data_IF_399933554666
#
_entry.id   IF_399933554666
#
_cell.length_a   1.000
_cell.length_b   1.000
_cell.length_c   1.000
_cell.angle_alpha   90.00
_cell.angle_beta   90.00
_cell.angle_gamma   90.00
#
_symmetry.space_group_name_H-M   'P 1'
#
loop_
_entity.id
_entity.type
_entity.pdbx_description
1 polymer ?
#
# COMPACT_ATOMS: atom_id res chain seq x y z
N UNK A 1 -9.46 16.07 1.85
CA UNK A 1 -9.14 15.31 2.54
C UNK A 1 -7.85 14.44 1.85
N UNK A 2 -6.81 14.20 2.83
CA UNK A 2 -5.58 13.67 2.55
C UNK A 2 -5.75 12.05 2.55
N UNK A 3 -6.73 11.55 3.38
CA UNK A 3 -6.63 9.96 3.84
C UNK A 3 -7.71 9.50 2.80
N UNK A 4 -7.91 9.76 1.96
CA UNK A 4 -8.70 9.00 0.72
C UNK A 4 -8.18 8.47 -0.34
N UNK A 5 -9.05 7.80 -0.98
CA UNK A 5 -8.78 6.71 -2.25
C UNK A 5 -9.27 7.21 -3.35
N UNK A 6 -8.93 6.53 -4.44
CA UNK A 6 -9.96 6.52 -5.68
C UNK A 6 -11.37 6.17 -5.32
N UNK A 7 -12.76 6.64 -5.41
CA UNK A 7 -13.73 6.12 -4.86
C UNK A 7 -13.98 4.71 -5.58
N UNK A 8 -14.67 4.33 -5.25
CA UNK A 8 -15.05 2.74 -5.59
C UNK A 8 -16.39 1.98 -5.40
N UNK A 9 -16.84 1.59 -6.10
CA UNK A 9 -18.22 1.06 -5.68
C UNK A 9 -17.55 -0.54 -5.30
N UNK A 10 -18.29 -1.41 -4.58
CA UNK A 10 -18.54 -2.59 -3.71
C UNK A 10 -18.56 -3.50 -4.90
N UNK A 11 -18.87 -3.78 -6.05
CA UNK A 11 -18.68 -4.23 -7.20
C UNK A 11 -17.15 -4.36 -7.52
N UNK A 12 -16.82 -3.27 -7.50
CA UNK A 12 -15.82 -2.72 -8.11
C UNK A 12 -14.61 -3.67 -7.25
N UNK A 13 -14.44 -3.33 -5.99
CA UNK A 13 -13.88 -3.71 -5.23
C UNK A 13 -13.63 -5.06 -5.01
N UNK A 14 -15.07 -6.15 -4.91
CA UNK A 14 -15.01 -7.86 -4.97
C UNK A 14 -13.91 -7.88 -6.22
N UNK A 15 -14.45 -7.36 -7.69
CA UNK A 15 -13.56 -7.70 -8.97
C UNK A 15 -12.11 -7.04 -8.55
N UNK A 16 -11.94 -6.65 -7.97
CA UNK A 16 -10.16 -6.19 -7.88
C UNK A 16 -9.37 -7.11 -6.76
N UNK A 17 -9.77 -7.34 -5.81
CA UNK A 17 -9.42 -8.20 -4.84
C UNK A 17 -10.11 -9.98 -5.13
N UNK A 18 -10.83 -10.09 -6.12
CA UNK A 18 -11.40 -11.59 -6.42
C UNK A 18 -12.16 -12.05 -5.50
N UNK A 19 -12.95 -11.63 -4.81
CA UNK A 19 -13.76 -11.40 -3.74
C UNK A 19 -14.92 -11.64 -4.06
N UNK A 20 -15.79 -12.52 -2.84
CA UNK A 20 -17.42 -13.07 -2.81
C UNK A 20 -18.34 -11.53 -2.38
N UNK A 21 -18.78 -11.13 -3.04
CA UNK A 21 -19.36 -9.81 -2.02
C UNK A 21 -20.65 -10.20 -1.81
N UNK A 22 -21.24 -9.95 -0.15
CA UNK A 22 -22.38 -10.65 0.50
C UNK A 22 -23.11 -9.38 0.81
N UNK A 23 -23.60 -8.99 -0.27
CA UNK A 23 -24.32 -7.32 0.32
C UNK A 23 -25.81 -7.22 1.61
N UNK A 24 -26.03 -8.69 1.98
CA UNK A 24 -27.47 -7.97 2.26
C UNK A 24 -28.27 -7.99 2.03
N UNK A 25 -28.89 -6.84 2.91
CA UNK A 25 -30.76 -6.32 2.47
C UNK A 25 -30.13 -4.92 2.82
N UNK A 26 -28.57 -4.78 2.32
CA UNK A 26 -28.18 -3.00 2.29
C UNK A 26 -28.54 -3.09 0.57
N UNK A 27 -29.32 -2.30 0.52
CA UNK A 27 -29.70 -1.97 -1.08
C UNK A 27 -28.83 -1.59 -2.37
N UNK A 28 -29.56 -2.37 -3.67
CA UNK A 28 -29.00 -1.89 -4.71
C UNK A 28 -28.28 -0.05 -5.35
N UNK A 29 -28.32 0.95 -4.53
CA UNK A 29 -27.74 1.87 -4.51
C UNK A 29 -26.13 2.05 -3.70
N UNK A 30 -25.45 0.98 -4.33
CA UNK A 30 -24.16 0.53 -3.71
C UNK A 30 -23.64 1.53 -2.98
N UNK A 31 -23.17 1.93 -2.16
CA UNK A 31 -22.29 2.92 -1.44
C UNK A 31 -20.75 3.07 -2.11
N UNK A 32 -20.48 4.07 -2.57
CA UNK A 32 -19.11 3.97 -2.81
C UNK A 32 -18.04 4.48 -1.64
N UNK A 33 -17.29 3.63 -1.50
CA UNK A 33 -16.03 3.39 -0.85
C UNK A 33 -14.86 4.54 -0.93
N UNK A 34 -14.81 5.33 -0.39
CA UNK A 34 -13.22 6.42 0.16
C UNK A 34 -12.42 6.34 0.25
N UNK A 35 -12.27 5.41 1.47
CA UNK A 35 -10.59 4.92 2.31
C UNK A 35 -11.15 3.86 2.26
N UNK A 36 -10.09 3.10 2.60
CA UNK A 36 -9.65 1.73 2.87
C UNK A 36 -8.34 1.80 4.43
N UNK A 37 -8.91 0.98 5.36
CA UNK A 37 -8.17 0.77 6.91
C UNK A 37 -8.15 -0.39 7.25
N UNK A 38 -6.92 -1.09 8.30
CA UNK A 38 -7.12 -2.47 8.79
C UNK A 38 -7.22 -1.85 9.90
N UNK A 39 -7.33 -0.59 10.80
CA UNK A 39 -7.37 -0.63 12.33
C UNK A 39 -8.50 0.18 12.55
N UNK A 40 -9.62 -1.01 12.73
CA UNK A 40 -11.06 -0.46 13.47
C UNK A 40 -11.47 1.24 13.88
N UNK A 41 -10.20 1.69 14.72
CA UNK A 41 -10.23 2.76 15.55
C UNK A 41 -10.02 3.70 14.00
N UNK A 42 -9.75 4.10 13.16
CA UNK A 42 -9.78 4.88 11.81
C UNK A 42 -10.52 4.96 11.32
N UNK A 43 -11.83 3.66 11.35
CA UNK A 43 -12.98 3.94 10.35
C UNK A 43 -13.47 4.86 10.79
N UNK A 44 -13.95 5.89 9.33
CA UNK A 44 -14.72 6.93 9.09
C UNK A 44 -15.77 6.27 7.94
N UNK A 45 -16.90 7.56 7.64
CA UNK A 45 -17.52 7.70 6.78
C UNK A 45 -16.79 7.26 5.61
N UNK A 46 -17.56 6.00 4.85
CA UNK A 46 -17.12 5.76 3.11
C UNK A 46 -16.01 4.77 3.58
N UNK A 47 -15.72 4.33 4.65
CA UNK A 47 -14.56 3.30 4.59
C UNK A 47 -14.85 1.94 4.39
N UNK A 48 -13.84 1.34 3.99
CA UNK A 48 -13.80 -0.39 3.74
C UNK A 48 -12.65 -0.63 5.17
N UNK A 49 -13.45 -1.64 5.79
CA UNK A 49 -12.29 -1.68 6.64
C UNK A 49 -12.02 -3.57 6.25
N UNK A 50 -10.73 -3.59 6.71
CA UNK A 50 -9.84 -5.13 5.90
C UNK A 50 -9.18 -5.28 7.06
N UNK A 51 -10.32 -6.56 7.46
CA UNK A 51 -10.18 -7.60 8.60
C UNK A 51 -8.97 -8.40 8.87
N UNK A 52 -8.09 -8.30 9.41
CA UNK A 52 -6.51 -9.04 9.39
C UNK A 52 -6.00 -10.11 10.83
N UNK A 53 -6.46 -11.02 10.79
CA UNK A 53 -5.37 -12.32 11.65
C UNK A 53 -4.51 -11.55 12.28
N UNK A 54 -4.20 -11.00 13.26
CA UNK A 54 -2.56 -10.87 13.70
C UNK A 54 -2.04 -11.90 14.70
N UNK A 55 -1.28 -11.83 15.50
CA UNK A 55 -0.82 -12.29 16.12
C UNK A 55 -1.23 -12.43 17.46
N UNK A 56 -2.13 -11.42 17.83
CA UNK A 56 -2.57 -10.94 19.29
C UNK A 56 -4.03 -10.44 19.08
N UNK A 57 -4.49 -9.98 18.24
CA UNK A 57 -5.59 -9.78 17.46
C UNK A 57 -6.29 -9.79 16.34
N UNK A 58 -7.20 -10.60 15.75
CA UNK A 58 -8.11 -11.02 15.20
C UNK A 58 -8.44 -9.63 14.63
N UNK A 59 -8.62 -8.67 13.65
CA UNK A 59 -9.90 -7.72 12.90
C UNK A 59 -10.93 -8.60 12.56
N UNK A 60 -11.08 -9.63 12.32
CA UNK A 60 -12.39 -10.11 12.41
C UNK A 60 -13.45 -10.17 13.61
N UNK A 61 -12.76 -9.71 14.51
CA UNK A 61 -13.53 -9.25 16.00
C UNK A 61 -14.25 -8.19 15.52
N UNK A 62 -14.24 -7.24 15.31
CA UNK A 62 -13.82 -5.87 15.07
C UNK A 62 -15.31 -5.69 14.07
N UNK A 63 -15.54 -6.43 13.02
CA UNK A 63 -16.64 -6.28 12.40
C UNK A 63 -17.79 -5.88 12.60
N UNK A 64 -18.23 -6.84 13.36
CA UNK A 64 -19.18 -5.88 14.03
C UNK A 64 -19.88 -4.77 14.38
N UNK A 65 -18.82 -4.10 14.54
CA UNK A 65 -19.06 -2.76 15.15
C UNK A 65 -18.44 -1.67 14.14
N UNK A 66 -17.82 -2.07 13.19
CA UNK A 66 -17.42 -1.06 12.00
C UNK A 66 -18.24 -0.26 11.25
N UNK A 67 -19.47 -0.89 10.98
CA UNK A 67 -20.65 0.10 10.52
C UNK A 67 -21.35 1.12 11.29
N UNK A 68 -21.34 0.74 12.84
CA UNK A 68 -21.73 2.37 13.00
C UNK A 68 -20.05 3.52 13.51
N UNK A 69 -19.97 2.62 12.71
CA UNK A 69 -18.42 3.89 12.64
C UNK A 69 -18.32 4.79 11.29
N UNK A 70 -19.08 3.50 10.31
CA UNK A 70 -19.62 4.65 8.67
C UNK A 70 -18.96 3.53 7.72
N UNK A 71 -18.43 2.48 8.12
CA UNK A 71 -17.54 1.62 7.20
C UNK A 71 -19.27 1.13 6.51
N UNK A 72 -18.80 0.89 5.08
CA UNK A 72 -19.54 0.51 3.87
C UNK A 72 -19.04 -0.77 3.69
N UNK A 73 -18.49 -1.28 3.79
CA UNK A 73 -17.73 -2.70 3.49
C UNK A 73 -16.77 -3.29 4.75
N UNK A 74 -17.09 -4.87 5.03
CA UNK A 74 -15.83 -5.39 5.19
C UNK A 74 -14.82 -6.21 4.43
N UNK A 75 -13.83 -6.63 4.51
CA UNK A 75 -12.85 -7.35 3.82
C UNK A 75 -12.32 -8.40 4.80
N UNK A 76 -13.41 -9.66 4.82
CA UNK A 76 -12.68 -10.95 5.49
C UNK A 76 -12.77 -12.08 4.88
N UNK A 77 -11.43 -13.23 5.57
CA UNK A 77 -11.17 -14.51 4.90
C UNK A 77 -12.61 -15.43 5.09
N UNK A 78 -13.84 -15.23 5.84
CA UNK A 78 -14.81 -15.85 6.05
C UNK A 78 -15.72 -14.78 6.19
N UNK A 79 -17.11 -15.45 6.52
CA UNK A 79 -17.67 -14.78 6.75
C UNK A 79 -18.45 -14.36 8.02
N UNK A 80 -18.40 -13.27 8.29
CA UNK A 80 -19.45 -12.87 9.63
C UNK A 80 -20.41 -12.77 10.16
N UNK A 81 -20.91 -13.72 10.89
CA UNK A 81 -22.38 -13.31 11.59
C UNK A 81 -22.74 -11.77 12.29
N UNK A 82 -24.44 -11.58 12.09
CA UNK A 82 -24.32 -10.29 11.97
C UNK A 82 -23.37 -9.26 12.47
N UNK A 83 -22.90 -9.22 10.91
CA UNK A 83 -21.96 -8.21 10.66
C UNK A 83 -22.26 -6.83 10.55
N UNK A 84 -23.52 -6.79 9.82
CA UNK A 84 -23.83 -4.97 10.09
C UNK A 84 -23.52 -4.09 9.06
N UNK A 85 -22.27 -4.89 7.72
CA UNK A 85 -22.18 -4.25 7.05
C UNK A 85 -22.00 -5.13 5.65
N UNK A 86 -22.21 -5.06 4.40
CA UNK A 86 -21.78 -5.77 3.27
C UNK A 86 -19.91 -6.60 3.41
N UNK A 87 -19.79 -7.64 3.12
CA UNK A 87 -18.87 -8.63 3.29
C UNK A 87 -18.41 -8.41 1.68
N UNK A 88 -17.02 -8.82 1.96
CA UNK A 88 -16.37 -8.98 0.53
C UNK A 88 -15.55 -10.61 1.03
N UNK A 89 -15.47 -11.47 0.98
CA UNK A 89 -14.99 -12.55 1.29
C UNK A 89 -14.12 -12.97 0.32
N UNK A 90 -12.90 -13.10 1.07
CA UNK A 90 -11.13 -13.62 0.12
C UNK A 90 -10.70 -14.64 0.41
N UNK A 91 -10.26 -15.36 0.24
CA UNK A 91 -8.74 -16.43 0.60
C UNK A 91 -8.45 -15.85 1.39
N UNK A 92 -7.52 -14.66 1.37
CA UNK A 92 -6.15 -14.40 2.11
C UNK A 92 -6.41 -12.25 1.94
N UNK A 93 -7.09 -12.27 3.65
CA UNK A 93 -6.93 -10.49 3.94
C UNK A 93 -5.61 -9.87 3.13
N UNK A 94 -4.40 -10.09 3.77
CA UNK A 94 -3.73 -9.33 3.40
C UNK A 94 -3.30 -9.21 1.83
N UNK A 95 -3.86 -10.53 1.21
CA UNK A 95 -3.37 -10.51 -0.43
C UNK A 95 -4.29 -9.70 -1.00
N UNK A 96 -5.50 -9.64 -0.70
CA UNK A 96 -6.33 -8.41 -0.64
C UNK A 96 -6.52 -7.05 -0.61
N UNK A 97 -5.78 -6.62 0.20
CA UNK A 97 -4.99 -5.24 0.75
C UNK A 97 -4.10 -5.26 -0.41
N UNK A 98 -3.36 -5.64 -0.42
CA UNK A 98 -2.17 -5.51 -1.61
C UNK A 98 -2.74 -5.61 -2.84
N UNK A 99 -3.95 -6.24 -3.48
CA UNK A 99 -4.99 -6.20 -4.58
C UNK A 99 -5.38 -5.01 -4.61
N UNK A 100 -6.19 -4.63 -4.22
CA UNK A 100 -7.09 -3.45 -3.66
C UNK A 100 -5.98 -1.87 -3.92
N UNK A 101 -4.66 -1.95 -3.20
CA UNK A 101 -3.98 -0.81 -3.20
C UNK A 101 -3.33 -0.72 -4.53
N UNK A 102 -3.05 -2.40 -5.67
CA UNK A 102 -2.60 -2.31 -6.91
C UNK A 102 -3.92 -1.70 -8.02
N UNK A 103 -5.02 -1.83 -7.42
CA UNK A 103 -6.23 -1.39 -8.36
C UNK A 103 -6.20 0.16 -8.31
N UNK A 104 -6.18 0.45 -6.74
CA UNK A 104 -5.85 1.99 -6.56
C UNK A 104 -4.81 3.06 -7.66
N UNK A 105 -3.51 2.69 -7.19
CA UNK A 105 -2.81 3.29 -8.29
C UNK A 105 -3.20 2.79 -9.79
N UNK A 106 -3.45 2.20 -10.49
CA UNK A 106 -4.19 1.64 -11.69
C UNK A 106 -5.17 2.63 -12.17
N UNK A 107 -6.08 2.83 -11.21
CA UNK A 107 -6.81 4.03 -11.80
C UNK A 107 -6.27 5.46 -11.28
N UNK A 108 -5.74 5.85 -10.68
CA UNK A 108 -4.93 7.04 -10.60
C UNK A 108 -4.48 7.13 -11.88
N UNK A 109 -3.54 6.52 -12.24
CA UNK A 109 -2.69 6.01 -13.21
C UNK A 109 -3.60 6.27 -14.93
N UNK A 110 -4.88 5.39 -14.66
CA UNK A 110 -5.64 5.41 -15.86
C UNK A 110 -6.22 7.00 -16.12
N UNK A 111 -6.53 8.19 -14.95
CA UNK A 111 -6.83 9.45 -15.41
C UNK A 111 -5.41 10.28 -16.26
N UNK A 112 -4.59 9.84 -16.41
CA UNK A 112 -3.56 10.28 -17.67
C UNK A 112 -3.28 12.06 -17.41
N UNK A 113 -3.51 12.00 -15.94
CA UNK A 113 -2.89 13.78 -15.14
C UNK A 113 -1.54 12.97 -14.33
N UNK A 114 -0.48 14.14 -13.80
CA UNK A 114 0.81 14.21 -13.60
C UNK A 114 0.74 13.46 -12.32
N UNK A 115 1.29 12.10 -12.10
CA UNK A 115 1.41 11.88 -10.86
C UNK A 115 3.07 10.63 -10.90
N UNK A 116 3.42 10.69 -10.03
CA UNK A 116 4.68 9.54 -9.97
C UNK A 116 4.81 8.88 -8.73
N UNK A 117 5.45 7.72 -8.87
CA UNK A 117 5.62 7.10 -7.54
C UNK A 117 7.19 6.70 -7.08
N UNK A 118 7.49 7.13 -6.37
CA UNK A 118 8.88 7.58 -6.06
C UNK A 118 9.33 5.95 -4.93
N UNK A 119 9.71 5.04 -5.42
CA UNK A 119 9.70 4.12 -4.79
C UNK A 119 11.47 4.28 -3.85
N UNK A 120 11.44 3.70 -2.50
CA UNK A 120 12.68 4.09 -2.10
C UNK A 120 13.02 2.85 -1.67
N UNK A 121 14.37 2.09 -1.16
CA UNK A 121 14.95 1.10 -0.88
C UNK A 121 16.28 1.22 -0.21
N UNK A 122 17.09 0.30 0.62
CA UNK A 122 17.84 0.29 1.36
C UNK A 122 18.08 -0.41 2.75
N UNK A 123 18.75 -0.46 2.97
CA UNK A 123 19.17 -0.74 5.01
C UNK A 123 19.37 -0.09 5.57
N UNK A 124 19.63 1.45 5.33
CA UNK A 124 19.68 2.15 6.39
C UNK A 124 19.41 3.95 5.07
N UNK A 125 18.35 4.64 6.10
CA UNK A 125 18.52 6.13 5.90
C UNK A 125 16.98 6.32 4.76
N UNK A 126 16.35 5.04 4.56
CA UNK A 126 14.89 5.35 4.12
C UNK A 126 14.01 6.22 4.53
N UNK A 127 13.92 6.21 5.87
CA UNK A 127 13.07 6.96 6.83
C UNK A 127 13.30 8.60 6.88
N UNK A 128 14.79 8.66 6.89
CA UNK A 128 15.03 10.24 6.39
C UNK A 128 15.17 10.62 5.29
N UNK A 129 15.22 9.63 4.50
CA UNK A 129 15.32 10.19 2.72
C UNK A 129 13.52 10.15 2.71
N UNK A 130 12.83 9.32 2.97
CA UNK A 130 11.47 9.46 2.52
C UNK A 130 10.85 10.42 3.63
N UNK A 131 11.06 11.21 4.07
CA UNK A 131 10.41 12.12 5.28
C UNK A 131 11.04 13.47 4.25
N UNK A 132 12.39 13.39 3.88
CA UNK A 132 13.27 14.48 2.79
C UNK A 132 12.26 14.86 1.86
N UNK A 133 11.73 13.79 1.26
CA UNK A 133 11.72 13.59 -0.24
C UNK A 133 10.02 14.38 0.27
N UNK A 134 9.21 13.66 0.93
CA UNK A 134 8.03 14.40 1.29
C UNK A 134 8.19 16.02 1.47
N UNK A 135 8.82 16.22 2.24
CA UNK A 135 8.70 18.04 2.40
C UNK A 135 9.67 18.68 1.01
N UNK A 136 10.45 18.07 0.20
CA UNK A 136 10.60 18.59 -0.79
C UNK A 136 9.45 18.48 -2.48
N UNK A 137 8.82 17.48 -2.75
CA UNK A 137 7.70 17.01 -3.48
C UNK A 137 6.44 17.59 -2.80
N UNK A 138 6.09 18.42 -1.57
CA UNK A 138 4.63 18.78 -1.21
C UNK A 138 4.86 20.40 -1.36
N UNK A 139 5.90 20.61 -1.94
CA UNK A 139 6.27 22.12 -2.24
C UNK A 139 5.81 22.16 -4.10
N UNK A 140 5.91 21.03 -4.59
CA UNK A 140 5.50 20.91 -6.27
C UNK A 140 4.01 20.45 -5.94
N UNK A 141 3.58 19.41 -5.13
CA UNK A 141 1.98 19.13 -5.93
C UNK A 141 1.53 18.29 -4.13
N UNK A 142 0.26 17.65 -4.11
CA UNK A 142 -0.23 16.99 -2.96
C UNK A 142 0.66 15.52 -2.68
N UNK A 143 1.53 15.27 -2.00
CA UNK A 143 2.42 14.37 -2.05
C UNK A 143 1.87 13.32 -0.62
N UNK A 144 1.82 12.13 -1.28
CA UNK A 144 1.30 11.00 -0.18
C UNK A 144 2.61 10.11 0.48
N UNK A 145 2.78 10.37 1.87
CA UNK A 145 4.31 9.34 2.36
C UNK A 145 3.73 8.61 3.31
N UNK A 146 4.56 7.52 3.38
CA UNK A 146 4.18 6.75 4.40
C UNK A 146 4.37 7.65 6.09
N UNK A 147 3.77 7.41 6.92
CA UNK A 147 3.73 7.40 8.50
C UNK A 147 4.84 6.57 9.19
N UNK A 148 5.70 6.98 9.48
CA UNK A 148 7.10 5.96 10.27
C UNK A 148 7.40 5.07 9.33
N UNK A 149 7.66 4.20 9.30
CA UNK A 149 8.38 3.14 8.42
C UNK A 149 7.46 1.54 7.49
N UNK A 150 6.30 2.23 7.60
CA UNK A 150 5.16 1.34 6.42
C UNK A 150 5.37 0.88 5.14
N UNK A 151 6.57 -0.29 5.54
CA UNK A 151 7.15 -0.75 4.78
C UNK A 151 7.14 -2.00 3.83
N UNK A 152 6.37 -2.64 4.09
CA UNK A 152 5.86 -3.94 3.83
C UNK A 152 4.78 -4.19 3.36
N UNK A 153 4.15 -5.51 3.36
CA UNK A 153 3.14 -5.60 2.44
C UNK A 153 1.63 -5.63 3.21
N UNK A 154 1.78 -4.59 3.97
CA UNK A 154 0.66 -4.47 4.79
C UNK A 154 0.69 -2.92 4.73
N UNK A 155 1.69 -2.43 5.08
CA UNK A 155 2.29 -0.77 5.49
C UNK A 155 2.42 -0.32 3.93
N UNK A 156 2.44 -0.61 3.00
CA UNK A 156 2.99 -0.26 1.42
C UNK A 156 1.66 0.43 0.87
N UNK A 157 0.65 -0.93 1.04
CA UNK A 157 -0.98 -0.89 0.69
C UNK A 157 -1.51 0.39 1.61
N UNK A 158 -1.63 -0.08 2.76
CA UNK A 158 -2.29 1.30 3.23
C UNK A 158 -1.89 2.65 3.30
N UNK A 159 -0.64 2.77 2.65
CA UNK A 159 -0.36 4.35 2.14
C UNK A 159 -0.42 4.48 1.12
N UNK A 160 -0.35 3.39 0.01
CA UNK A 160 -1.18 3.66 -1.54
C UNK A 160 -2.81 3.70 -1.77
N UNK A 161 -3.46 3.71 -0.49
CA UNK A 161 -4.85 3.51 -0.35
C UNK A 161 -5.27 5.16 -0.01
N UNK A 162 -4.04 6.16 0.33
CA UNK A 162 -4.40 7.63 0.26
C UNK A 162 -4.18 7.94 -0.62
N UNK A 163 -3.87 7.60 -1.84
CA UNK A 163 -3.89 8.10 -2.84
C UNK A 163 -5.03 8.13 -3.81
N UNK A 164 -5.79 9.75 -4.20
CA UNK A 164 -6.54 10.05 -4.83
C UNK A 164 -6.80 10.51 -6.15
N UNK A 165 -7.61 11.09 -7.10
CA UNK A 165 -7.64 12.40 -7.84
C UNK A 165 -6.11 13.13 -8.25
N UNK A 166 -5.98 13.50 -6.97
CA UNK A 166 -5.17 14.86 -6.85
C UNK A 166 -3.95 14.62 -6.51
N UNK A 167 -3.96 13.53 -5.80
CA UNK A 167 -2.32 12.99 -5.54
C UNK A 167 -1.23 13.58 -6.86
N UNK A 168 -0.42 14.09 -6.35
CA UNK A 168 0.77 14.39 -7.06
C UNK A 168 1.94 13.31 -7.56
N UNK A 169 2.30 13.05 -5.79
CA UNK A 169 3.59 12.19 -5.61
C UNK A 169 3.08 11.34 -4.82
N UNK A 170 3.30 9.89 -4.88
CA UNK A 170 3.41 9.07 -4.13
C UNK A 170 5.04 9.15 -3.63
N UNK A 171 5.44 8.60 -2.44
CA UNK A 171 6.65 7.94 -1.83
C UNK A 171 6.18 6.90 -1.23
N UNK A 172 6.70 5.87 -1.84
CA UNK A 172 6.33 4.17 -1.10
C UNK A 172 7.94 4.03 -0.82
N UNK A 173 7.72 3.57 0.82
CA UNK A 173 9.11 3.40 1.10
C UNK A 173 9.07 1.87 0.67
N UNK A 174 10.06 0.85 0.35
CA UNK A 174 10.01 -0.53 -0.03
C UNK A 174 11.13 -1.30 0.99
N UNK A 175 10.73 -1.86 2.24
CA UNK A 175 11.70 -2.45 2.84
C UNK A 175 11.66 -3.84 2.66
N UNK A 176 12.70 -5.16 3.04
CA UNK A 176 12.39 -6.63 2.34
C UNK A 176 13.79 -6.77 3.31
N UNK A 177 13.54 -7.89 4.39
CA UNK A 177 14.24 -8.81 5.03
C UNK A 177 14.55 -10.15 4.27
N UNK A 178 14.05 -10.62 2.93
CA UNK A 178 14.05 -12.03 2.23
C UNK A 178 13.91 -11.38 0.85
N UNK A 179 14.57 -12.05 0.16
CA UNK A 179 14.77 -11.97 -1.40
C UNK A 179 13.34 -12.44 -2.10
N UNK A 180 12.95 -11.68 -2.93
CA UNK A 180 11.50 -11.49 -3.10
C UNK A 180 10.35 -10.82 -3.03
N UNK A 181 10.74 -10.33 -1.64
CA UNK A 181 9.62 -9.63 -1.03
C UNK A 181 9.13 -7.65 -1.43
N UNK A 182 10.96 -7.12 -2.36
CA UNK A 182 10.82 -6.38 -3.05
C UNK A 182 9.91 -6.10 -4.67
N UNK A 183 10.40 -7.66 -4.95
CA UNK A 183 9.89 -7.72 -6.26
C UNK A 183 8.26 -7.74 -5.90
N UNK A 184 7.86 -8.27 -4.68
CA UNK A 184 6.39 -8.36 -4.76
C UNK A 184 5.77 -6.89 -4.62
N UNK A 185 6.28 -6.12 -3.73
CA UNK A 185 5.81 -4.75 -3.24
C UNK A 185 6.10 -3.90 -4.74
N UNK A 186 6.50 -4.11 -5.49
CA UNK A 186 7.08 -3.23 -6.78
C UNK A 186 5.97 -3.72 -7.56
N UNK A 187 5.27 -4.74 -7.55
CA UNK A 187 4.37 -5.82 -8.34
C UNK A 187 3.17 -4.97 -7.62
N UNK A 188 3.05 -4.61 -7.15
CA UNK A 188 1.82 -3.91 -6.26
C UNK A 188 1.58 -2.61 -6.31
N UNK A 189 2.67 -1.57 -6.29
CA UNK A 189 3.21 -0.46 -6.74
C UNK A 189 4.36 0.04 -7.77
N UNK A 190 4.12 -0.18 -8.67
CA UNK A 190 5.70 0.15 -9.61
C UNK A 190 6.09 1.52 -9.39
N UNK A 191 7.18 1.27 -9.26
CA UNK A 191 7.68 3.02 -9.22
C UNK A 191 7.56 3.45 -10.57
N UNK A 192 8.06 4.99 -10.51
CA UNK A 192 8.71 5.73 -11.71
C UNK A 192 10.35 5.97 -11.60
N UNK A 193 10.33 5.93 -10.35
CA UNK A 193 11.43 6.59 -9.75
C UNK A 193 11.91 5.74 -8.69
N UNK A 194 13.12 5.14 -8.99
CA UNK A 194 13.71 4.31 -7.64
C UNK A 194 14.89 4.42 -7.59
N UNK A 195 14.99 4.98 -6.21
CA UNK A 195 15.58 5.44 -5.07
C UNK A 195 16.76 4.40 -4.16
N UNK A 196 17.77 4.27 -4.93
CA UNK A 196 18.48 2.61 -3.64
C UNK A 196 19.16 3.43 -2.94
N UNK A 197 19.05 3.27 -1.64
CA UNK A 197 20.22 3.80 -0.82
C UNK A 197 20.93 3.00 -0.54
N UNK A 198 22.22 3.37 0.66
CA UNK A 198 23.52 2.93 1.19
C UNK A 198 23.07 1.50 2.01
N UNK A 199 23.89 0.46 1.35
CA UNK A 199 23.78 -0.45 2.55
C UNK A 199 24.69 0.10 3.56
N UNK A 200 23.81 -0.38 4.72
CA UNK A 200 24.81 0.09 6.20
C UNK A 200 25.31 -1.23 6.64
N UNK A 201 26.56 -0.96 7.16
CA UNK A 201 27.64 -2.49 7.74
C UNK A 201 26.62 -3.26 8.51
N UNK A 202 25.95 -2.72 9.12
CA UNK A 202 25.41 -3.04 10.54
C UNK A 202 24.62 -4.66 9.86
N UNK A 203 23.89 -4.67 8.79
CA UNK A 203 23.40 -5.24 8.24
C UNK A 203 24.10 -6.82 7.84
N UNK A 204 25.53 -6.32 7.72
CA UNK A 204 25.99 -7.31 6.78
C UNK A 204 25.93 -8.96 7.28
N UNK A 205 25.71 -9.17 8.51
CA UNK A 205 25.58 -10.30 9.47
C UNK A 205 24.22 -11.06 9.18
N UNK A 206 23.23 -10.20 9.27
CA UNK A 206 22.03 -10.86 8.61
C UNK A 206 21.87 -11.28 7.22
N UNK A 207 21.56 -10.25 6.19
CA UNK A 207 21.30 -10.42 5.20
C UNK A 207 22.20 -11.00 4.37
N UNK A 208 23.69 -11.64 4.94
CA UNK A 208 24.72 -12.81 4.80
C UNK A 208 25.56 -12.17 4.06
N UNK A 209 25.20 -11.00 2.93
CA UNK A 209 26.17 -10.81 1.84
C UNK A 209 25.80 -9.29 1.00
N UNK A 210 26.99 -9.16 0.52
CA UNK A 210 26.52 -7.89 -0.71
C UNK A 210 25.46 -8.18 -1.74
N UNK A 211 25.50 -9.71 -1.76
CA UNK A 211 24.44 -10.86 -3.07
C UNK A 211 23.03 -9.95 -2.49
N UNK A 212 22.85 -10.05 -1.32
CA UNK A 212 21.02 -10.24 -1.18
C UNK A 212 20.84 -8.55 -1.34
N UNK A 213 21.95 -7.81 -1.40
CA UNK A 213 21.62 -6.08 -1.39
C UNK A 213 21.49 -5.64 -2.85
N UNK A 214 22.46 -6.59 -3.99
CA UNK A 214 22.77 -6.72 -4.99
C UNK A 214 21.18 -7.04 -5.45
N UNK A 215 21.20 -7.98 -4.79
CA UNK A 215 19.74 -9.15 -5.25
C UNK A 215 17.76 -7.60 -4.96
N UNK A 216 18.16 -7.13 -3.82
CA UNK A 216 17.31 -6.32 -3.53
C UNK A 216 17.02 -4.75 -4.42
N UNK A 217 18.17 -4.45 -4.62
CA UNK A 217 18.52 -3.51 -5.69
C UNK A 217 17.99 -3.52 -6.82
N UNK A 218 18.49 -5.00 -7.48
CA UNK A 218 17.72 -5.70 -9.07
C UNK A 218 16.12 -6.10 -9.13
N UNK A 219 15.86 -6.56 -8.10
CA UNK A 219 14.30 -6.28 -7.68
C UNK A 219 13.36 -4.87 -7.91
N UNK A 220 13.92 -4.00 -7.44
CA UNK A 220 13.36 -2.76 -7.47
C UNK A 220 13.45 -2.27 -8.77
N UNK A 221 14.53 -2.07 -9.79
CA UNK A 221 14.85 -2.05 -10.64
C UNK A 221 13.85 -1.93 -11.32
N UNK A 222 13.97 -3.80 -11.48
CA UNK A 222 12.72 -4.42 -12.57
C UNK A 222 11.34 -4.37 -12.43
N UNK A 223 11.14 -3.88 -10.74
CA UNK A 223 9.74 -3.42 -10.99
C UNK A 223 9.66 -1.85 -11.35
N UNK A 224 10.51 -1.12 -12.00
CA UNK A 224 10.05 0.06 -12.55
C UNK A 224 9.01 -0.29 -13.30
N UNK A 225 7.96 0.91 -13.62
CA UNK A 225 7.48 1.63 -15.04
C UNK A 225 8.21 1.21 -16.54
N UNK A 226 7.81 1.11 -17.30
CA UNK A 226 8.82 1.26 -18.60
C UNK A 226 9.32 2.47 -19.04
N UNK A 227 10.19 2.94 -18.75
CA UNK A 227 10.48 3.96 -19.10
C UNK A 227 11.43 4.80 -18.00
N UNK A 228 10.61 4.24 -16.43
CA UNK A 228 11.22 4.66 -14.98
C UNK A 228 13.19 4.96 -14.97
N UNK A 229 13.34 5.49 -13.82
CA UNK A 229 14.24 5.97 -13.80
C UNK A 229 14.90 5.54 -12.29
N UNK A 230 16.67 4.68 -12.50
CA UNK A 230 16.67 4.52 -11.01
C UNK A 230 17.59 5.53 -10.84
N UNK A 231 17.55 5.79 -9.17
CA UNK A 231 18.99 6.66 -8.54
C UNK A 231 19.65 5.62 -7.45
N UNK A 232 21.05 6.15 -8.01
CA UNK A 232 21.63 5.15 -6.84
C UNK A 232 22.36 6.56 -5.62
N UNK A 233 22.65 5.70 -4.72
CA UNK A 233 23.40 6.27 -3.61
C UNK A 233 24.71 6.68 -4.32
N UNK A 234 25.44 7.94 -4.86
CA UNK A 234 26.26 7.98 -5.02
C UNK A 234 27.85 8.01 -3.57
N UNK A 235 27.82 8.08 -2.66
CA UNK A 235 28.09 7.65 -1.59
C UNK A 235 28.11 6.31 -0.97
N UNK A 236 27.90 5.28 -1.94
CA UNK A 236 28.39 3.62 -1.52
C UNK A 236 29.44 3.47 -2.46
N UNK A 237 31.08 3.54 -1.84
CA UNK A 237 32.30 3.05 -2.28
C UNK A 237 32.06 1.68 -3.46
N UNK A 238 31.55 1.54 -2.95
CA UNK A 238 31.01 -0.06 -4.06
C UNK A 238 30.06 0.34 -5.26
N UNK A 239 29.62 1.52 -5.49
CA UNK A 239 29.11 1.47 -6.65
C UNK A 239 29.86 2.37 -7.76
N UNK A 240 30.79 2.70 -7.77
CA UNK A 240 31.85 3.68 -8.65
C UNK A 240 32.53 2.22 -9.16
#
# INVERSE_FOLDING_TARGET
>A
SSLTMMPMSLEEIAQAVQGRLIAGTAAVNTPVATSAFTDSRQIVEGSVFVAIAGERVDGHDYVPHVGAQGAVAAIVDHEIADAGVPQIVVEDTVLALGALAKHNIERRRALGTPFTVVGITGSVGKTTTKDLMKALLSHMGPTVAPVGSFNNEIGLPLTSLKVNAETRFLVAEMGANHVGEIANLTSLVPPDIAVVLKVGVAHLGEFGSAERIAQAKSEIIHGLVPGGLSVLNANDEHVA
#
